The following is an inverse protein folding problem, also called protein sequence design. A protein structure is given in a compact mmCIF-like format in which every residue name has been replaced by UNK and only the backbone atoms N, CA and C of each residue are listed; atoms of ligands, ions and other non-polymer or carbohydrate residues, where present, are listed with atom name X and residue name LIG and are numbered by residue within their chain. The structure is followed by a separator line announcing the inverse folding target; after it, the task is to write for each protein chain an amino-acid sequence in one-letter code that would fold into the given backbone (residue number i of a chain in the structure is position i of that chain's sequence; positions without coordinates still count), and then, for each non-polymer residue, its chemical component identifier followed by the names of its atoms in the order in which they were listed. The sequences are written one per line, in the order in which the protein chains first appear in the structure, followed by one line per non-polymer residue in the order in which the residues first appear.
data_IF_244569047819
#
_entry.id   IF_244569047819
#
_cell.length_a   1.000
_cell.length_b   1.000
_cell.length_c   1.000
_cell.angle_alpha   90.00
_cell.angle_beta   90.00
_cell.angle_gamma   90.00
#
_symmetry.space_group_name_H-M   'P 1'
#
loop_
_entity.id
_entity.type
_entity.pdbx_description
1 polymer ?
#
# COMPACT_ATOMS: atom_id res chain seq x y z
N UNK A 1 -56.69 -34.93 16.25
CA UNK A 1 -55.18 -35.06 16.12
C UNK A 1 -55.05 -34.71 15.04
N UNK A 2 -55.35 -35.60 13.54
CA UNK A 2 -55.03 -35.53 12.25
C UNK A 2 -54.86 -33.77 11.97
N UNK A 3 -55.83 -32.95 12.06
CA UNK A 3 -55.92 -31.39 11.88
C UNK A 3 -54.63 -30.58 13.08
N UNK A 4 -54.28 -31.24 13.75
CA UNK A 4 -53.22 -30.28 14.78
C UNK A 4 -51.44 -30.72 14.06
N UNK A 5 -52.03 -31.78 13.61
CA UNK A 5 -50.36 -32.54 12.85
C UNK A 5 -50.46 -31.60 11.89
N UNK A 6 -51.09 -31.76 11.08
CA UNK A 6 -51.11 -30.89 9.60
C UNK A 6 -50.78 -29.32 9.80
N UNK A 7 -51.40 -28.73 11.04
CA UNK A 7 -50.93 -27.30 11.42
C UNK A 7 -49.40 -27.23 11.57
N UNK A 8 -49.12 -28.27 12.59
CA UNK A 8 -48.09 -28.19 13.02
C UNK A 8 -46.59 -28.53 11.71
N UNK A 9 -46.83 -29.18 10.65
CA UNK A 9 -45.78 -29.41 9.87
C UNK A 9 -46.19 -28.03 9.10
N UNK A 10 -47.32 -27.42 8.51
CA UNK A 10 -47.15 -26.21 7.89
C UNK A 10 -46.42 -25.21 8.26
N UNK A 11 -46.73 -25.06 9.93
CA UNK A 11 -45.73 -24.11 10.34
C UNK A 11 -44.58 -24.24 10.50
N UNK A 12 -43.94 -25.60 10.75
CA UNK A 12 -42.73 -25.86 11.28
C UNK A 12 -42.14 -25.50 9.31
N UNK A 13 -42.65 -25.57 8.11
CA UNK A 13 -42.37 -25.55 6.84
C UNK A 13 -42.05 -24.07 6.85
N UNK A 14 -43.25 -23.20 6.88
CA UNK A 14 -43.53 -21.51 6.79
C UNK A 14 -42.17 -20.90 7.71
N UNK A 15 -41.53 -21.28 8.79
CA UNK A 15 -40.54 -21.28 9.65
C UNK A 15 -38.99 -21.35 8.88
N UNK A 16 -39.23 -22.58 8.65
CA UNK A 16 -37.89 -22.95 7.60
C UNK A 16 -37.86 -22.51 6.01
N UNK A 17 -39.08 -21.86 5.54
CA UNK A 17 -38.73 -20.83 4.24
C UNK A 17 -38.39 -19.88 4.70
N UNK A 18 -39.09 -19.09 5.71
CA UNK A 18 -38.48 -17.72 6.23
C UNK A 18 -37.33 -17.44 6.62
N UNK A 19 -36.45 -18.56 7.10
CA UNK A 19 -35.06 -18.73 7.87
C UNK A 19 -34.59 -18.57 6.54
N UNK A 20 -34.82 -19.46 5.57
CA UNK A 20 -34.22 -19.24 4.18
C UNK A 20 -34.06 -18.13 3.30
N UNK A 21 -35.16 -17.87 3.15
CA UNK A 21 -35.41 -16.40 2.23
C UNK A 21 -34.78 -15.47 3.08
N UNK A 22 -34.65 -15.52 4.51
CA UNK A 22 -33.77 -14.31 4.93
C UNK A 22 -32.37 -14.75 5.11
N UNK A 23 -31.73 -15.81 4.97
CA UNK A 23 -30.25 -16.23 5.07
C UNK A 23 -30.27 -16.08 3.58
N UNK A 24 -30.80 -15.96 2.53
CA UNK A 24 -30.38 -15.73 1.30
C UNK A 24 -30.10 -14.57 0.89
N UNK A 25 -31.07 -13.42 1.69
CA UNK A 25 -30.91 -11.92 1.28
C UNK A 25 -29.88 -11.47 1.53
N UNK A 26 -29.14 -11.70 3.11
CA UNK A 26 -28.04 -11.48 4.19
C UNK A 26 -26.94 -11.86 2.84
N UNK A 27 -26.70 -13.26 2.85
CA UNK A 27 -26.00 -13.65 1.35
C UNK A 27 -26.10 -13.33 0.35
N UNK A 28 -26.47 -12.69 -0.22
CA UNK A 28 -26.73 -11.45 -1.48
C UNK A 28 -25.97 -10.24 -1.10
N UNK A 29 -26.16 -9.92 0.36
CA UNK A 29 -26.28 -8.48 0.56
C UNK A 29 -24.60 -8.71 1.08
N UNK A 30 -24.30 -9.45 1.72
CA UNK A 30 -22.63 -10.08 2.11
C UNK A 30 -21.57 -9.80 0.93
N UNK A 31 -22.20 -10.73 0.06
CA UNK A 31 -21.00 -10.71 -1.43
C UNK A 31 -20.98 -9.43 -2.48
N UNK A 32 -22.43 -8.66 -2.32
CA UNK A 32 -22.35 -7.38 -3.10
C UNK A 32 -21.44 -6.65 -1.82
N UNK A 33 -21.20 -6.37 -0.72
CA UNK A 33 -20.75 -5.47 0.25
C UNK A 33 -19.17 -6.00 0.25
N UNK A 34 -18.85 -7.47 0.16
CA UNK A 34 -17.63 -8.02 0.14
C UNK A 34 -16.84 -7.51 -1.07
N UNK A 35 -17.99 -7.65 -2.24
CA UNK A 35 -17.24 -7.14 -4.05
C UNK A 35 -16.87 -5.68 -3.87
N UNK A 36 -17.59 -4.63 -3.26
CA UNK A 36 -17.62 -3.84 -3.21
C UNK A 36 -16.49 -2.98 -2.49
N UNK A 37 -16.01 -3.40 -1.25
CA UNK A 37 -14.80 -3.21 -0.62
C UNK A 37 -13.92 -3.50 -0.99
N UNK A 38 -13.96 -4.98 -1.74
CA UNK A 38 -12.73 -5.57 -2.58
C UNK A 38 -12.33 -4.94 -4.06
N UNK A 39 -13.27 -4.02 -4.27
CA UNK A 39 -12.98 -2.83 -5.23
C UNK A 39 -12.52 -2.19 -4.76
N UNK A 40 -12.98 -1.57 -4.31
CA UNK A 40 -12.28 0.14 -3.68
C UNK A 40 -10.84 -0.23 -3.04
N UNK A 41 -10.62 -1.39 -1.85
CA UNK A 41 -9.00 -1.84 -2.09
C UNK A 41 -8.20 -1.78 -3.16
N UNK A 42 -8.71 -2.27 -4.44
CA UNK A 42 -8.05 -3.13 -5.33
C UNK A 42 -7.38 -1.24 -5.93
N UNK A 43 -8.74 -0.49 -6.20
CA UNK A 43 -8.44 0.56 -6.78
C UNK A 43 -7.52 1.32 -5.91
N UNK A 44 -8.01 1.40 -4.66
CA UNK A 44 -6.97 2.80 -4.00
C UNK A 44 -5.96 2.12 -4.06
N UNK A 45 -5.50 0.88 -3.71
CA UNK A 45 -3.92 0.29 -4.38
C UNK A 45 -3.29 0.57 -5.12
N UNK A 46 -4.01 0.25 -6.52
CA UNK A 46 -3.57 0.83 -7.65
C UNK A 46 -3.11 2.17 -7.81
N UNK A 47 -3.90 3.01 -7.33
CA UNK A 47 -4.05 4.82 -7.35
C UNK A 47 -2.59 4.77 -6.81
N UNK A 48 -2.75 4.32 -5.75
CA UNK A 48 -1.24 4.68 -4.63
C UNK A 48 -0.15 3.99 -5.28
N UNK A 49 -0.39 3.16 -5.95
CA UNK A 49 0.98 2.37 -6.63
C UNK A 49 1.35 2.99 -7.73
N UNK A 50 0.48 3.29 -8.25
CA UNK A 50 0.70 4.76 -9.90
C UNK A 50 1.26 5.70 -9.56
N UNK A 51 0.73 6.57 -8.88
CA UNK A 51 1.31 7.85 -7.92
C UNK A 51 2.39 8.11 -7.44
N UNK A 52 2.91 6.85 -6.70
CA UNK A 52 4.35 6.42 -6.01
C UNK A 52 5.58 6.15 -7.43
N UNK A 53 5.01 5.45 -8.30
CA UNK A 53 5.63 4.98 -9.71
C UNK A 53 5.99 6.20 -10.49
N UNK A 54 4.89 7.33 -10.72
CA UNK A 54 5.04 8.31 -11.12
C UNK A 54 5.68 9.46 -10.70
N UNK A 55 5.60 9.69 -9.14
CA UNK A 55 6.09 10.40 -8.53
C UNK A 55 8.06 9.39 -8.78
N UNK A 56 8.16 8.48 -8.62
CA UNK A 56 9.27 8.14 -8.62
C UNK A 56 9.94 8.27 -9.71
N UNK A 57 9.55 8.10 -10.85
CA UNK A 57 9.66 8.07 -12.28
C UNK A 57 10.79 9.80 -12.77
N UNK A 58 9.44 10.72 -12.22
CA UNK A 58 9.46 11.96 -12.61
C UNK A 58 10.91 12.62 -11.71
N UNK A 59 11.56 12.49 -10.61
CA UNK A 59 12.59 12.18 -10.11
C UNK A 59 13.71 12.93 -11.17
N UNK A 60 14.04 13.74 -11.68
CA UNK A 60 15.34 13.95 -12.45
C UNK A 60 16.28 14.71 -11.90
N UNK A 61 16.34 15.33 -10.36
CA UNK A 61 17.36 15.73 -9.67
C UNK A 61 18.53 14.53 -9.30
N UNK A 62 19.59 14.60 -9.17
CA UNK A 62 21.15 13.93 -8.70
C UNK A 62 21.71 13.70 -8.12
N UNK A 63 22.35 13.02 -7.09
CA UNK A 63 23.05 13.42 -6.49
C UNK A 63 22.77 13.90 -4.95
N UNK A 64 23.43 14.69 -4.34
CA UNK A 64 23.27 15.12 -2.94
C UNK A 64 23.56 16.47 -3.16
N UNK A 65 23.97 17.52 -4.17
CA UNK A 65 24.28 18.83 -3.87
C UNK A 65 22.97 19.60 -3.13
N UNK A 66 23.06 20.87 -2.79
CA UNK A 66 22.48 21.73 -2.25
C UNK A 66 21.09 21.52 -3.35
N UNK A 67 21.27 22.08 -4.59
CA UNK A 67 20.00 22.23 -5.68
C UNK A 67 19.46 20.72 -5.40
N UNK A 68 19.80 19.98 -5.72
CA UNK A 68 19.46 18.91 -5.61
C UNK A 68 18.21 18.44 -4.24
N UNK A 69 19.42 18.56 -2.98
CA UNK A 69 18.43 18.10 -1.66
C UNK A 69 17.35 19.03 -1.42
N UNK A 70 17.31 20.23 -2.18
CA UNK A 70 15.99 21.21 -1.97
C UNK A 70 15.31 20.44 -2.87
N UNK A 71 15.30 19.66 -3.99
CA UNK A 71 14.23 19.50 -5.00
C UNK A 71 13.69 18.37 -4.12
N UNK A 72 14.40 17.00 -3.88
CA UNK A 72 13.95 16.00 -2.82
C UNK A 72 13.37 16.55 -1.95
N UNK A 73 13.57 18.22 -1.18
CA UNK A 73 12.45 18.37 0.17
C UNK A 73 11.08 18.92 -0.78
N UNK A 74 11.14 19.78 -1.97
CA UNK A 74 10.22 19.51 -2.92
C UNK A 74 8.78 18.91 -2.86
N UNK A 75 9.64 18.14 -3.56
CA UNK A 75 9.10 16.55 -4.05
C UNK A 75 8.53 15.70 -2.61
N UNK A 76 9.28 15.78 -1.40
CA UNK A 76 9.02 15.49 -0.09
C UNK A 76 7.63 15.86 0.34
N UNK A 77 7.81 17.47 0.11
CA UNK A 77 6.29 17.90 0.69
C UNK A 77 5.20 17.85 -0.46
N UNK A 78 5.29 17.61 -1.18
CA UNK A 78 4.47 17.92 -2.47
C UNK A 78 3.43 16.24 -2.52
N UNK A 79 4.22 15.13 -1.77
CA UNK A 79 3.85 13.84 -1.63
C UNK A 79 3.52 13.10 -0.66
N UNK A 80 2.36 12.77 -0.10
CA UNK A 80 2.08 12.28 1.27
C UNK A 80 2.17 10.76 1.10
N UNK A 81 2.58 10.33 0.38
CA UNK A 81 3.03 9.00 -0.08
C UNK A 81 4.40 8.65 0.24
N UNK A 82 5.35 9.41 0.50
CA UNK A 82 6.72 9.69 0.77
C UNK A 82 7.00 9.81 1.75
N UNK A 83 7.61 9.02 2.77
CA UNK A 83 8.00 9.11 4.18
C UNK A 83 9.17 10.03 4.01
N UNK A 84 9.87 10.35 3.10
CA UNK A 84 11.34 10.42 2.59
C UNK A 84 11.84 9.76 1.50
N UNK A 85 12.76 10.58 0.74
CA UNK A 85 13.34 10.88 -0.75
C UNK A 85 14.88 11.16 -0.30
N UNK A 86 15.34 9.51 -1.42
CA UNK A 86 17.09 9.84 -0.80
C UNK A 86 17.49 9.81 -2.59
N UNK A 87 18.89 9.42 -2.45
CA UNK A 87 19.62 9.18 -3.63
C UNK A 87 20.97 8.53 -3.25
N UNK A 88 20.90 7.07 -4.11
CA UNK A 88 21.78 6.26 -4.01
C UNK A 88 23.14 6.52 -4.73
N UNK A 89 24.30 5.73 -4.06
CA UNK A 89 25.51 5.75 -4.95
C UNK A 89 26.36 4.76 -5.08
N UNK A 90 26.75 3.90 -5.48
CA UNK A 90 27.38 2.80 -5.23
C UNK A 90 26.70 1.72 -4.14
N UNK A 91 25.14 1.69 -4.46
CA UNK A 91 24.47 0.67 -3.63
C UNK A 91 24.08 1.02 -2.09
N UNK A 92 24.66 2.23 -1.69
CA UNK A 92 24.69 2.88 -0.26
C UNK A 92 23.62 4.54 -0.86
N UNK A 93 22.79 4.39 0.47
CA UNK A 93 22.26 5.98 0.34
C UNK A 93 23.06 6.93 0.94
N UNK A 94 23.31 7.51 0.08
CA UNK A 94 24.13 9.06 0.68
C UNK A 94 23.84 10.52 0.92
N UNK A 95 22.24 10.15 1.14
CA UNK A 95 21.73 11.68 0.72
C UNK A 95 20.02 11.54 1.38
N UNK A 96 19.60 11.65 2.06
CA UNK A 96 17.58 11.77 1.54
C UNK A 96 17.35 13.55 1.84
N UNK A 97 16.05 13.93 1.72
CA UNK A 97 15.86 15.31 2.03
C UNK A 97 16.06 15.50 3.60
N UNK A 98 15.00 14.43 4.32
CA UNK A 98 15.33 15.20 5.84
C UNK A 98 16.40 14.96 6.57
N UNK A 99 16.98 14.20 5.96
CA UNK A 99 18.62 13.79 6.77
C UNK A 99 19.97 15.24 6.16
N UNK A 100 19.88 15.15 4.93
CA UNK A 100 20.18 16.19 3.87
C UNK A 100 21.61 14.82 3.30
N UNK A 101 22.61 15.14 3.31
CA UNK A 101 24.08 14.56 3.17
C UNK A 101 24.58 14.03 4.37
N UNK A 102 24.63 12.29 4.32
CA UNK A 102 24.56 11.48 5.36
C UNK A 102 26.12 11.48 5.73
N UNK A 103 26.28 11.84 6.86
CA UNK A 103 28.16 11.55 7.63
C UNK A 103 28.71 10.00 7.61
N UNK A 104 27.83 9.19 7.53
CA UNK A 104 27.99 7.63 7.07
C UNK A 104 26.41 6.94 6.10
N UNK A 105 27.06 6.81 5.12
CA UNK A 105 26.64 6.10 3.64
C UNK A 105 25.74 4.69 3.91
N UNK A 106 24.36 4.26 4.12
CA UNK A 106 23.34 3.56 4.77
C UNK A 106 23.29 2.76 3.75
N UNK A 107 24.00 1.25 3.95
CA UNK A 107 24.00 -0.13 2.78
C UNK A 107 22.58 -0.42 2.42
N UNK A 108 22.51 -0.60 1.39
CA UNK A 108 20.31 -0.95 1.07
C UNK A 108 20.59 -2.70 1.50
N UNK A 109 19.52 -2.87 2.21
CA UNK A 109 19.12 -4.38 2.63
C UNK A 109 20.08 -4.97 1.76
N UNK A 110 20.22 -6.77 1.84
CA UNK A 110 20.51 -7.70 1.01
C UNK A 110 19.71 -8.13 0.03
N UNK A 111 18.70 -7.89 0.37
CA UNK A 111 17.36 -8.36 -0.28
C UNK A 111 16.81 -7.67 -0.79
N UNK A 112 16.30 -7.43 -2.85
CA UNK A 112 16.14 -6.64 -3.11
C UNK A 112 14.69 -6.98 -3.94
N UNK A 113 13.66 -7.01 -4.09
CA UNK A 113 12.78 -7.37 -5.26
C UNK A 113 12.65 -6.73 -6.38
N UNK A 114 12.95 -7.15 -7.58
CA UNK A 114 12.87 -6.40 -8.76
C UNK A 114 11.31 -7.18 -9.51
N UNK A 115 10.94 -5.58 -9.72
CA UNK A 115 9.84 -5.96 -10.48
C UNK A 115 9.70 -5.42 -12.07
N UNK A 116 8.65 -6.58 -13.14
CA UNK A 116 9.15 -6.22 -14.37
C UNK A 116 9.07 -4.71 -15.04
N UNK A 117 8.83 -4.07 -14.06
CA UNK A 117 8.07 -2.37 -14.48
C UNK A 117 9.93 -1.98 -13.95
N UNK A 118 11.04 -2.47 -13.49
CA UNK A 118 12.48 -1.85 -13.70
C UNK A 118 12.84 -1.17 -11.94
N UNK A 119 11.60 -1.06 -11.05
CA UNK A 119 11.38 -0.96 -10.07
C UNK A 119 12.32 -1.98 -9.37
N UNK A 120 13.19 -1.42 -7.83
CA UNK A 120 13.83 -2.55 -7.14
C UNK A 120 12.66 -2.39 -5.54
N UNK A 121 12.28 -2.82 -4.77
CA UNK A 121 11.54 -3.10 -3.74
C UNK A 121 12.68 -3.26 -2.18
N UNK A 122 12.37 -2.47 -1.42
CA UNK A 122 13.43 -3.28 -0.34
C UNK A 122 12.63 -2.96 0.83
N UNK A 123 12.89 -3.66 2.00
CA UNK A 123 12.89 -3.14 3.21
C UNK A 123 13.29 -3.38 3.80
N UNK A 124 13.14 -2.54 5.37
CA UNK A 124 14.22 -2.09 5.91
C UNK A 124 13.22 -1.85 7.61
N UNK A 125 14.51 -2.57 8.31
CA UNK A 125 14.20 -3.16 9.52
C UNK A 125 15.76 -2.32 10.54
N UNK A 126 15.38 -1.15 9.97
CA UNK A 126 16.47 -0.25 10.77
C UNK A 126 16.55 0.89 11.48
N UNK A 127 16.37 0.61 12.84
CA UNK A 127 15.58 1.34 14.06
C UNK A 127 16.15 2.65 14.11
N UNK A 128 17.97 3.17 13.77
CA UNK A 128 18.27 4.17 14.05
C UNK A 128 18.30 5.09 12.62
N UNK A 129 17.40 4.51 11.55
CA UNK A 129 17.78 5.03 10.34
C UNK A 129 16.01 4.89 10.03
N UNK A 130 15.78 4.02 9.42
CA UNK A 130 14.27 3.45 8.88
C UNK A 130 13.83 2.79 9.22
N UNK A 131 12.38 1.99 9.14
CA UNK A 131 11.67 1.19 9.13
C UNK A 131 10.45 0.99 8.54
N UNK A 132 10.53 0.35 7.32
CA UNK A 132 9.05 0.15 6.38
C UNK A 132 9.85 -0.13 5.05
N UNK A 133 8.96 0.02 4.13
CA UNK A 133 9.40 -0.30 2.86
C UNK A 133 9.98 1.15 2.09
N UNK A 134 10.28 0.64 1.17
CA UNK A 134 11.23 1.35 0.26
C UNK A 134 10.68 1.41 -1.28
N UNK A 135 10.52 1.95 -2.19
CA UNK A 135 10.64 1.90 -3.61
C UNK A 135 12.09 2.55 -4.42
N UNK A 136 12.51 1.90 -5.26
CA UNK A 136 14.12 2.45 -6.20
C UNK A 136 14.01 2.21 -7.46
N UNK A 137 14.32 3.44 -8.04
CA UNK A 137 13.90 3.44 -9.58
C UNK A 137 15.28 4.70 -9.93
N UNK A 138 16.21 3.54 -10.72
CA UNK A 138 17.69 4.00 -10.75
C UNK A 138 18.49 4.31 -9.76
N UNK A 139 18.80 5.62 -9.50
CA UNK A 139 19.60 6.01 -8.51
C UNK A 139 18.84 6.83 -7.09
N UNK A 140 17.64 6.55 -7.52
CA UNK A 140 16.55 7.17 -6.41
C UNK A 140 15.68 6.15 -5.41
N UNK A 141 15.87 6.62 -4.26
CA UNK A 141 14.60 5.84 -3.59
C UNK A 141 13.88 6.67 -2.88
N UNK A 142 12.53 6.22 -2.87
CA UNK A 142 11.52 6.69 -1.66
C UNK A 142 11.75 5.65 -0.14
N UNK A 143 11.26 6.22 0.39
CA UNK A 143 10.55 5.64 1.43
C UNK A 143 8.91 6.26 2.37
N UNK A 144 8.36 4.87 2.11
CA UNK A 144 6.84 4.80 1.72
C UNK A 144 6.56 5.20 3.32
N UNK A 145 5.13 6.27 3.34
CA UNK A 145 4.29 6.61 4.41
C UNK A 145 3.52 5.43 4.53
N UNK A 146 3.23 6.04 6.19
CA UNK A 146 2.37 5.14 6.46
C UNK A 146 0.98 5.13 5.87
N UNK A 147 0.61 6.34 5.30
CA UNK A 147 -0.34 6.63 4.42
C UNK A 147 -0.74 5.84 3.19
N UNK A 148 0.47 5.25 2.70
CA UNK A 148 0.24 4.05 1.74
C UNK A 148 -0.87 3.01 2.06
N UNK A 149 -0.89 2.83 3.29
CA UNK A 149 -1.90 1.22 4.29
C UNK A 149 -3.53 2.07 4.76
N UNK A 150 -3.30 3.38 4.49
CA UNK A 150 -4.81 3.31 5.20
C UNK A 150 -5.73 3.57 3.80
#
# INVERSE_FOLDING_TARGET
MKKLIAVAIVSTLLVFLSLYAVNAVIIGQQKSKQLEISRTLLHYSEDVSQSVALGLKSITAQGCDKTSLDRYRQIKLNNLYFADIGFIDKGKIVCTAFWGKLATPVALPAELHKTLRGFLLAQFSRKDFFTGNAAIYNNIIIFTSPLCLR
#
